data_IF_693868501792
#
_entry.id   IF_693868501792
#
_cell.length_a   1.000
_cell.length_b   1.000
_cell.length_c   1.000
_cell.angle_alpha   90.00
_cell.angle_beta   90.00
_cell.angle_gamma   90.00
#
_symmetry.space_group_name_H-M   'P 1'
#
loop_
_entity.id
_entity.type
_entity.pdbx_description
1 polymer ?
#
# COMPACT_ATOMS: atom_id res chain seq x y z
N UNK A 1 -18.54 1.24 -23.71
CA UNK A 1 -18.01 0.13 -23.12
C UNK A 1 -16.73 0.09 -23.03
N UNK A 2 -15.74 0.33 -22.35
CA UNK A 2 -15.49 0.44 -22.05
C UNK A 2 -14.67 -1.28 -21.60
N UNK A 3 -13.68 -1.38 -22.76
CA UNK A 3 -12.82 -2.77 -22.72
C UNK A 3 -12.06 -2.86 -21.53
N UNK A 4 -12.57 -3.61 -20.86
CA UNK A 4 -11.81 -3.72 -19.19
C UNK A 4 -10.03 -4.92 -20.09
N UNK A 5 -9.35 -4.13 -19.83
CA UNK A 5 -8.37 -4.76 -20.54
C UNK A 5 -7.71 -5.47 -18.94
N UNK A 6 -8.17 -7.12 -19.22
CA UNK A 6 -7.74 -8.11 -18.86
C UNK A 6 -6.01 -7.82 -18.24
N UNK A 7 -5.64 -7.54 -16.94
CA UNK A 7 -4.43 -7.26 -16.49
C UNK A 7 -3.92 -8.48 -15.57
N UNK A 8 -3.74 -9.53 -16.38
CA UNK A 8 -2.64 -10.75 -15.44
C UNK A 8 -2.12 -10.30 -14.28
N UNK A 9 -2.45 -10.97 -13.18
CA UNK A 9 -1.56 -10.86 -11.99
C UNK A 9 -1.91 -9.75 -11.32
N UNK A 10 -2.91 -8.82 -11.63
CA UNK A 10 -3.45 -7.52 -10.88
C UNK A 10 -4.95 -7.79 -10.90
N UNK A 11 -5.68 -7.34 -9.41
CA UNK A 11 -6.73 -7.55 -8.97
C UNK A 11 -7.34 -6.49 -9.22
N UNK A 12 -6.88 -4.89 -10.04
CA UNK A 12 -7.47 -4.02 -10.46
C UNK A 12 -7.82 -2.88 -9.22
N UNK A 13 -7.80 -3.29 -8.28
CA UNK A 13 -7.86 -2.16 -7.07
C UNK A 13 -7.13 -2.62 -5.73
N UNK A 14 -6.73 -1.28 -5.02
CA UNK A 14 -6.11 -1.17 -3.70
C UNK A 14 -7.03 -0.66 -2.69
N UNK A 15 -6.81 -0.09 -1.51
CA UNK A 15 -7.07 0.05 -0.55
C UNK A 15 -6.86 1.98 -0.18
N UNK A 16 -7.09 2.71 -0.22
CA UNK A 16 -6.45 3.95 1.10
C UNK A 16 -7.47 4.13 2.29
N UNK A 17 -6.79 4.31 3.47
CA UNK A 17 -6.80 4.04 4.82
C UNK A 17 -6.44 5.46 5.50
N UNK A 18 -7.59 6.65 5.55
CA UNK A 18 -6.98 7.14 6.08
C UNK A 18 -7.60 7.41 7.76
N UNK A 19 -6.12 7.33 8.77
CA UNK A 19 -6.42 6.95 10.28
C UNK A 19 -7.02 8.31 11.13
N UNK A 20 -6.87 9.52 10.53
CA UNK A 20 -7.60 10.78 10.91
C UNK A 20 -8.55 10.33 11.35
N UNK A 21 -9.30 9.97 10.32
CA UNK A 21 -11.05 10.26 9.71
C UNK A 21 -11.63 8.66 9.98
N UNK A 22 -10.75 8.25 9.86
CA UNK A 22 -11.30 6.71 10.14
C UNK A 22 -11.61 5.62 8.56
N UNK A 23 -11.89 6.14 7.16
CA UNK A 23 -12.24 6.07 6.55
C UNK A 23 -11.00 5.50 5.54
N UNK A 24 -11.56 4.42 4.96
CA UNK A 24 -11.60 3.74 3.94
C UNK A 24 -11.88 3.59 2.61
N UNK A 25 -10.95 3.50 1.72
CA UNK A 25 -11.74 3.57 0.45
C UNK A 25 -11.27 2.86 -0.52
N UNK A 26 -11.59 2.59 -1.96
CA UNK A 26 -11.55 1.48 -2.80
C UNK A 26 -10.88 2.48 -3.52
N UNK A 27 -9.23 2.10 -4.10
CA UNK A 27 -9.09 3.29 -5.46
C UNK A 27 -8.89 2.18 -6.54
N UNK A 28 -9.38 2.39 -7.38
CA UNK A 28 -8.80 1.51 -9.02
C UNK A 28 -6.96 1.89 -9.44
N UNK A 29 -6.64 0.33 -9.86
CA UNK A 29 -4.89 0.55 -9.81
C UNK A 29 -4.78 0.77 -11.15
N UNK A 30 -5.79 0.73 -11.96
CA UNK A 30 -5.10 1.56 -13.58
C UNK A 30 -6.59 2.95 -13.65
N UNK A 31 -6.24 3.69 -14.53
CA UNK A 31 -4.81 3.62 -15.44
C UNK A 31 -3.86 4.48 -14.26
N UNK A 32 -3.94 4.59 -13.58
CA UNK A 32 -2.79 5.47 -12.51
C UNK A 32 -1.66 4.50 -12.00
N UNK A 33 -1.54 3.86 -12.09
CA UNK A 33 -0.39 2.99 -12.08
C UNK A 33 -0.33 1.67 -13.34
N UNK A 34 -0.15 1.94 -14.41
CA UNK A 34 -0.49 1.64 -15.92
C UNK A 34 1.46 1.27 -16.06
N UNK A 35 2.11 2.11 -15.73
CA UNK A 35 3.49 1.65 -15.64
C UNK A 35 4.47 1.28 -15.08
N UNK A 36 3.81 1.33 -13.33
CA UNK A 36 4.18 0.42 -12.52
C UNK A 36 4.09 -0.57 -12.62
N UNK A 37 5.09 -1.88 -12.00
CA UNK A 37 4.46 -3.58 -12.43
C UNK A 37 4.27 -3.96 -10.90
N UNK A 38 4.28 -2.57 -9.60
CA UNK A 38 4.11 -2.87 -8.69
C UNK A 38 5.15 -2.72 -7.32
N UNK A 39 4.88 -3.17 -6.24
CA UNK A 39 5.77 -3.31 -5.28
C UNK A 39 6.25 -1.85 -4.84
N UNK A 40 7.94 -1.84 -4.89
CA UNK A 40 8.22 -0.34 -4.90
C UNK A 40 8.54 0.25 -5.83
N UNK A 41 8.26 0.28 -7.21
CA UNK A 41 7.61 1.30 -7.40
C UNK A 41 6.28 1.80 -7.48
N UNK A 42 5.34 1.30 -7.77
CA UNK A 42 3.80 1.73 -6.78
C UNK A 42 4.47 2.77 -5.54
N UNK A 43 4.74 2.16 -4.97
CA UNK A 43 5.15 3.14 -3.61
C UNK A 43 6.00 4.60 -3.90
N UNK A 44 6.62 4.35 -4.68
CA UNK A 44 7.74 5.76 -5.29
C UNK A 44 6.32 6.58 -6.24
N UNK A 45 5.91 5.99 -7.24
CA UNK A 45 4.84 6.39 -7.84
C UNK A 45 3.40 7.31 -6.73
N UNK A 46 3.47 6.61 -5.54
CA UNK A 46 2.44 7.13 -5.03
C UNK A 46 2.97 8.73 -4.28
N UNK A 47 4.35 8.41 -3.54
CA UNK A 47 5.24 9.25 -3.09
C UNK A 47 5.41 10.39 -4.22
N UNK A 48 6.34 10.43 -4.91
CA UNK A 48 6.09 11.31 -6.36
C UNK A 48 4.29 12.03 -6.54
N UNK A 49 3.49 11.21 -6.87
CA UNK A 49 2.35 12.21 -7.45
C UNK A 49 2.01 12.80 -5.84
N UNK A 50 1.99 12.36 -4.58
CA UNK A 50 1.24 13.23 -3.79
C UNK A 50 1.89 13.55 -2.32
N UNK A 51 3.44 13.24 -2.61
CA UNK A 51 3.83 13.70 -0.77
C UNK A 51 4.85 15.06 -1.28
N UNK A 52 4.52 16.06 -0.67
CA UNK A 52 5.16 17.75 -0.68
C UNK A 52 6.84 17.32 -0.69
N UNK A 53 7.60 17.91 -1.38
CA UNK A 53 9.08 17.49 -1.19
C UNK A 53 9.67 18.47 0.09
N UNK A 54 10.13 18.06 0.84
CA UNK A 54 10.58 18.06 2.51
C UNK A 54 9.89 17.72 3.57
N UNK A 55 9.13 16.94 3.40
CA UNK A 55 7.95 16.60 4.29
C UNK A 55 8.91 15.32 5.43
N UNK A 56 8.60 15.46 6.38
CA UNK A 56 9.39 14.78 7.58
C UNK A 56 8.69 13.56 7.51
N UNK A 57 9.08 12.46 8.45
CA UNK A 57 8.83 11.07 8.58
C UNK A 57 7.53 11.22 9.23
N UNK A 58 7.35 12.10 10.31
CA UNK A 58 6.06 12.13 11.14
C UNK A 58 5.44 13.17 10.74
N UNK A 59 5.75 13.84 9.35
CA UNK A 59 4.49 14.91 9.21
C UNK A 59 3.04 13.90 8.57
N UNK A 60 2.10 14.47 8.79
CA UNK A 60 0.67 14.59 8.50
C UNK A 60 0.86 13.93 7.25
N UNK A 61 1.72 14.88 5.99
CA UNK A 61 1.62 14.44 4.82
C UNK A 61 2.20 13.15 4.17
N UNK A 62 3.25 12.43 5.16
CA UNK A 62 3.85 11.08 5.07
C UNK A 62 3.00 10.13 4.77
N UNK A 63 3.07 9.29 4.18
CA UNK A 63 2.19 7.88 3.76
C UNK A 63 2.98 6.73 4.31
N UNK A 64 2.18 5.56 4.29
CA UNK A 64 2.73 4.52 4.27
C UNK A 64 2.29 3.98 3.02
N UNK A 65 2.84 2.94 1.99
CA UNK A 65 2.49 2.21 0.60
C UNK A 65 2.66 0.61 1.35
N UNK A 66 1.99 -0.20 0.86
CA UNK A 66 2.38 -1.38 1.32
C UNK A 66 1.83 -1.99 -0.42
N UNK A 67 2.79 -2.57 -1.06
CA UNK A 67 2.37 -3.27 -2.05
C UNK A 67 2.99 -4.30 -2.55
N UNK A 68 2.69 -5.52 -3.05
CA UNK A 68 2.85 -6.80 -3.20
C UNK A 68 3.16 -6.75 -4.93
N UNK A 69 3.98 -7.90 -5.35
CA UNK A 69 4.61 -7.65 -6.65
C UNK A 69 3.27 -8.38 -7.32
N UNK A 70 2.88 -8.26 -9.01
CA UNK A 70 1.84 -8.70 -9.34
C UNK A 70 1.93 -10.36 -9.41
N UNK A 71 2.93 -10.92 -9.04
CA UNK A 71 3.19 -12.59 -9.23
C UNK A 71 2.84 -13.30 -7.79
N UNK A 72 2.86 -12.10 -6.85
CA UNK A 72 1.90 -12.67 -5.39
C UNK A 72 0.53 -13.33 -5.67
N UNK A 73 0.75 -14.41 -4.73
CA UNK A 73 -0.60 -15.01 -4.33
C UNK A 73 -1.00 -15.82 -6.03
N UNK A 74 -0.10 -15.92 -7.18
CA UNK A 74 -0.35 -16.47 -8.73
C UNK A 74 0.03 -18.08 -7.98
N UNK A 75 0.67 -18.59 -7.31
CA UNK A 75 1.69 -20.19 -7.39
C UNK A 75 2.73 -19.76 -8.28
N UNK A 76 3.60 -18.70 -8.56
CA UNK A 76 4.86 -18.55 -8.90
C UNK A 76 5.69 -18.91 -7.46
N UNK A 77 7.29 -19.26 -7.64
CA UNK A 77 7.71 -20.04 -6.83
C UNK A 77 8.48 -18.26 -6.82
N UNK A 78 8.72 -17.70 -5.27
CA UNK A 78 9.44 -17.00 -4.99
C UNK A 78 8.92 -15.40 -5.19
N UNK A 79 7.58 -15.38 -5.46
CA UNK A 79 7.04 -14.25 -5.93
C UNK A 79 6.12 -13.76 -4.32
N UNK A 80 6.41 -14.29 -3.07
CA UNK A 80 5.87 -13.75 -1.94
C UNK A 80 6.43 -12.55 -1.23
N UNK A 81 7.12 -11.35 -2.06
CA UNK A 81 7.25 -10.61 -1.34
C UNK A 81 6.16 -8.84 -1.34
N UNK A 82 6.20 -8.14 0.12
CA UNK A 82 5.55 -6.76 0.14
C UNK A 82 6.35 -6.16 0.31
N UNK A 83 6.32 -5.06 -0.64
CA UNK A 83 7.30 -3.95 0.04
C UNK A 83 6.35 -2.73 0.37
N UNK A 84 6.96 -2.30 1.89
CA UNK A 84 6.64 -0.89 2.25
C UNK A 84 7.43 0.23 2.17
N UNK A 85 6.79 1.44 1.25
CA UNK A 85 6.95 2.48 1.57
C UNK A 85 7.03 3.39 2.35
N UNK A 86 8.01 4.30 2.47
CA UNK A 86 7.67 5.33 3.46
C UNK A 86 8.57 6.38 3.76
N UNK A 87 8.94 7.37 4.14
CA UNK A 87 10.05 8.14 4.66
C UNK A 87 10.56 7.74 6.04
N UNK A 88 11.59 7.50 5.86
CA UNK A 88 12.78 6.68 6.82
C UNK A 88 12.86 7.69 8.18
N UNK A 89 12.25 7.93 9.55
CA UNK A 89 13.10 8.82 10.06
C UNK A 89 14.49 8.34 11.02
N UNK A 90 15.57 7.04 10.28
CA UNK A 90 16.56 7.11 10.51
C UNK A 90 17.52 7.79 9.57
N UNK A 91 17.64 8.01 8.31
CA UNK A 91 18.34 8.05 7.16
C UNK A 91 19.03 9.67 7.92
N UNK A 92 20.25 9.57 7.94
CA UNK A 92 21.00 11.26 8.45
C UNK A 92 21.85 11.23 6.84
N UNK A 93 21.82 12.71 6.62
CA UNK A 93 21.46 13.89 7.14
C UNK A 93 19.92 14.26 6.70
N UNK A 94 19.44 13.73 5.93
CA UNK A 94 18.22 14.12 5.80
C UNK A 94 17.20 12.61 5.61
N UNK A 95 16.09 12.70 6.02
CA UNK A 95 14.86 11.67 5.79
C UNK A 95 14.91 11.43 3.61
N UNK A 96 14.27 10.00 3.41
CA UNK A 96 14.80 9.64 2.73
C UNK A 96 13.47 8.89 2.30
N UNK A 97 13.24 8.74 1.44
CA UNK A 97 11.93 7.45 0.92
C UNK A 97 12.81 6.62 0.73
N UNK A 98 12.35 5.05 1.14
CA UNK A 98 12.94 3.89 1.36
C UNK A 98 11.99 3.01 1.34
N UNK A 99 12.31 1.37 1.05
CA UNK A 99 11.33 0.13 1.09
C UNK A 99 11.82 -0.62 1.95
N UNK A 100 11.29 -0.88 2.80
CA UNK A 100 11.36 -2.38 3.50
C UNK A 100 10.52 -3.32 2.25
N UNK A 101 11.31 -4.90 2.62
CA UNK A 101 10.79 -5.74 1.72
C UNK A 101 10.19 -6.97 3.15
N UNK A 102 9.10 -7.75 2.98
CA UNK A 102 8.92 -8.41 4.26
C UNK A 102 8.19 -9.67 3.16
N UNK A 103 8.67 -10.77 3.32
CA UNK A 103 8.18 -12.27 2.93
C UNK A 103 7.44 -12.80 3.42
N UNK A 104 7.21 -14.10 3.47
CA UNK A 104 5.68 -14.43 3.77
C UNK A 104 5.06 -14.75 3.31
N UNK A 105 3.51 -14.47 4.01
CA UNK A 105 2.23 -15.35 3.36
C UNK A 105 1.47 -13.37 2.95
N UNK A 106 1.87 -12.71 3.91
CA UNK A 106 1.28 -11.14 3.57
C UNK A 106 0.87 -11.11 2.01
N UNK A 107 1.74 -10.83 1.06
CA UNK A 107 1.60 -10.77 -0.10
C UNK A 107 0.53 -11.27 -1.16
N UNK A 108 0.47 -12.83 -0.95
CA UNK A 108 -0.19 -13.87 -1.17
C UNK A 108 -1.52 -13.27 -0.70
N UNK A 109 -2.24 -13.24 0.93
CA UNK A 109 -3.13 -12.57 1.46
C UNK A 109 -4.09 -11.49 0.71
N UNK A 110 -3.16 -10.85 0.26
CA UNK A 110 -3.42 -8.99 0.38
C UNK A 110 -3.96 -9.30 -0.91
N UNK A 111 -3.39 -9.91 -2.06
CA UNK A 111 -4.07 -10.49 -3.47
C UNK A 111 -4.99 -11.23 -3.65
N UNK A 112 -5.56 -11.89 -3.00
CA UNK A 112 -6.53 -12.87 -2.16
C UNK A 112 -7.84 -12.27 -1.69
N UNK A 113 -7.81 -11.38 -0.88
CA UNK A 113 -8.35 -10.46 -0.73
C UNK A 113 -8.99 -9.71 -1.09
N UNK A 114 -7.92 -9.84 -2.71
CA UNK A 114 -8.51 -8.46 -3.71
C UNK A 114 -7.96 -7.01 -4.00
N UNK A 115 -6.56 -6.94 -3.19
CA UNK A 115 -6.15 -5.76 -3.67
C UNK A 115 -4.45 -5.71 -3.85
N UNK A 116 -4.51 -4.81 -5.09
CA UNK A 116 -3.20 -4.68 -5.30
C UNK A 116 -2.32 -4.21 -4.27
N UNK A 117 -2.61 -2.79 -3.75
CA UNK A 117 -2.00 -1.95 -2.78
C UNK A 117 -2.75 -1.82 -1.53
N UNK A 118 -2.15 -1.28 -0.69
CA UNK A 118 -2.92 -0.04 0.49
C UNK A 118 -2.41 1.06 0.68
N UNK A 119 -2.57 2.04 0.61
CA UNK A 119 -1.94 3.24 1.36
C UNK A 119 -2.56 3.77 2.40
N UNK A 120 -1.51 4.07 3.40
CA UNK A 120 -2.37 4.33 4.75
C UNK A 120 -1.73 5.75 4.94
N UNK A 121 -2.02 6.60 5.26
CA UNK A 121 -2.12 8.19 5.56
C UNK A 121 -3.13 8.56 7.03
N UNK A 122 -2.04 10.04 7.57
CA UNK A 122 -3.16 10.18 8.60
C UNK A 122 -2.91 9.53 10.15
N UNK A 123 -3.11 10.17 11.13
CA UNK A 123 -2.59 9.42 12.24
C UNK A 123 -3.85 9.35 13.34
N UNK A 124 -3.96 8.11 13.46
CA UNK A 124 -5.22 7.82 14.57
C UNK A 124 -4.88 8.35 16.05
N UNK A 125 -5.83 8.86 16.74
CA UNK A 125 -5.58 9.03 18.18
C UNK A 125 -5.09 7.75 19.16
N UNK A 126 -5.64 6.46 18.58
CA UNK A 126 -5.67 5.42 19.68
C UNK A 126 -4.93 4.56 18.88
N UNK A 127 -4.31 3.37 19.12
CA UNK A 127 -3.70 2.42 18.57
C UNK A 127 -4.87 1.81 17.93
N UNK A 128 -4.49 1.40 16.66
CA UNK A 128 -5.39 0.51 15.59
C UNK A 128 -4.83 -0.35 14.92
N UNK A 129 -5.69 -1.14 14.51
CA UNK A 129 -5.30 -2.03 13.54
C UNK A 129 -6.15 -2.12 12.02
N UNK A 130 -5.19 -2.45 10.94
CA UNK A 130 -6.24 -2.66 9.79
C UNK A 130 -7.08 -3.99 9.34
N UNK A 131 -7.73 -4.60 9.68
CA UNK A 131 -8.80 -5.75 9.49
C UNK A 131 -8.96 -5.83 7.80
N UNK A 132 -8.83 -6.94 7.11
CA UNK A 132 -9.18 -7.08 6.28
C UNK A 132 -9.78 -8.47 5.82
N UNK A 133 -11.05 -8.36 5.41
CA UNK A 133 -11.32 -9.83 4.90
C UNK A 133 -12.36 -10.10 3.68
N UNK A 134 -11.90 -10.32 2.78
CA UNK A 134 -12.00 -9.95 1.37
C UNK A 134 -12.54 -8.29 1.28
N UNK A 135 -13.97 -8.31 0.86
CA UNK A 135 -14.82 -6.39 0.85
C UNK A 135 -15.31 -6.27 2.01
N UNK A 136 -15.05 -7.22 3.49
CA UNK A 136 -15.02 -6.41 4.93
C UNK A 136 -13.77 -6.09 5.34
N UNK A 137 -13.59 -4.74 5.58
CA UNK A 137 -12.26 -3.70 5.39
C UNK A 137 -12.90 -3.25 7.03
N UNK A 138 -11.94 -2.63 8.04
CA UNK A 138 -12.28 -1.47 9.01
C UNK A 138 -10.95 -1.35 10.36
N UNK A 139 -10.89 -0.22 10.43
CA UNK A 139 -9.91 -0.27 11.97
C UNK A 139 -10.49 -0.61 13.01
N UNK A 140 -9.45 -1.60 13.70
CA UNK A 140 -10.33 -1.65 14.92
C UNK A 140 -9.48 -1.17 16.04
N UNK A 141 -9.75 -1.30 17.13
CA UNK A 141 -9.25 -1.13 18.09
C UNK A 141 -8.16 -1.81 18.75
N UNK A 142 -6.74 -1.52 19.06
CA UNK A 142 -5.48 -2.23 19.17
C UNK A 142 -5.52 -2.42 20.39
N UNK A 143 -6.67 -2.32 21.64
CA UNK A 143 -5.73 -2.38 22.61
C UNK A 143 -6.10 -4.03 23.08
N UNK A 144 -5.15 -4.47 23.83
CA UNK A 144 -4.95 -5.99 24.51
C UNK A 144 -5.60 -6.19 25.59
#
# INVERSE_FOLDING_TARGET
>A
MDTIQKRYGYTGQGLRVNLTTGKITKEPTFPRFKDEIGGTALGYRVFWDEVPPKTQPLDEANKIVIAPGPFSGSGALCSSRTSITTIYPTIYPMPMIASAHIGGDMAARLKQAGYDFIIIEGKSEKPVYLYINNDNFELRDAKG
#
